data_IF_054696330606
#
_entry.id   IF_054696330606
#
_cell.length_a   1.000
_cell.length_b   1.000
_cell.length_c   1.000
_cell.angle_alpha   90.00
_cell.angle_beta   90.00
_cell.angle_gamma   90.00
#
_symmetry.space_group_name_H-M   'P 1'
#
loop_
_entity.id
_entity.type
_entity.pdbx_description
1 polymer ?
#
# COMPACT_ATOMS: atom_id res chain seq x y z
N UNK A 1 -55.70 6.13 22.45
CA UNK A 1 -56.69 6.77 21.39
C UNK A 1 -56.33 6.97 20.37
N UNK A 2 -57.38 6.18 19.60
CA UNK A 2 -58.03 6.55 18.09
C UNK A 2 -57.26 7.46 17.29
N UNK A 3 -57.01 7.00 15.67
CA UNK A 3 -57.66 6.85 14.72
C UNK A 3 -56.83 7.06 13.29
N UNK A 4 -56.19 5.62 12.57
CA UNK A 4 -56.83 5.29 11.53
C UNK A 4 -57.83 5.92 10.10
N UNK A 5 -57.65 5.70 9.59
CA UNK A 5 -58.68 6.43 7.91
C UNK A 5 -57.35 6.82 6.98
N UNK A 6 -57.05 6.56 5.86
CA UNK A 6 -57.82 5.60 4.81
C UNK A 6 -57.47 5.25 3.17
N UNK A 7 -57.78 4.21 2.93
CA UNK A 7 -57.57 4.02 1.57
C UNK A 7 -59.42 4.60 1.01
N UNK A 8 -59.24 4.82 -0.61
CA UNK A 8 -60.45 4.23 -1.35
C UNK A 8 -59.58 3.89 -2.45
N UNK A 9 -60.40 2.59 -3.19
CA UNK A 9 -60.52 2.12 -4.29
C UNK A 9 -61.01 2.40 -5.15
N UNK A 10 -61.15 1.23 -6.43
CA UNK A 10 -61.96 1.35 -7.76
C UNK A 10 -61.27 1.64 -9.05
N UNK A 11 -61.23 1.69 -10.26
CA UNK A 11 -61.96 0.46 -11.00
C UNK A 11 -61.79 -0.86 -11.19
N UNK A 12 -62.77 -1.91 -11.38
CA UNK A 12 -62.62 -2.90 -12.03
C UNK A 12 -62.73 -2.92 -14.09
N UNK A 13 -62.60 -3.71 -14.89
CA UNK A 13 -63.39 -4.76 -15.66
C UNK A 13 -63.01 -5.30 -16.41
N UNK A 14 -63.51 -6.52 -16.11
CA UNK A 14 -63.59 -7.88 -17.84
C UNK A 14 -64.26 -7.59 -18.69
N UNK A 15 -65.01 -8.33 -19.61
CA UNK A 15 -64.83 -9.64 -19.38
C UNK A 15 -64.50 -10.68 -20.94
N UNK A 16 -64.43 -12.37 -20.21
CA UNK A 16 -65.07 -13.43 -21.37
C UNK A 16 -64.22 -13.55 -22.54
N UNK A 17 -64.05 -14.95 -23.25
CA UNK A 17 -64.64 -15.91 -22.36
C UNK A 17 -64.27 -17.09 -24.26
N UNK A 18 -63.71 -18.42 -23.37
CA UNK A 18 -63.59 -19.20 -24.25
C UNK A 18 -62.98 -20.75 -24.39
N UNK A 19 -63.36 -22.31 -24.80
CA UNK A 19 -64.07 -23.17 -23.56
C UNK A 19 -62.85 -24.48 -24.57
N UNK A 20 -62.08 -25.23 -23.57
CA UNK A 20 -62.55 -26.74 -23.76
C UNK A 20 -61.79 -27.46 -25.17
N UNK A 21 -61.31 -28.47 -24.97
CA UNK A 21 -61.25 -29.86 -25.56
C UNK A 21 -60.24 -30.37 -24.81
N UNK A 22 -60.38 -31.78 -25.11
CA UNK A 22 -59.75 -33.10 -24.44
C UNK A 22 -58.43 -33.60 -25.32
N UNK A 23 -57.51 -34.15 -24.58
CA UNK A 23 -56.92 -35.84 -24.88
C UNK A 23 -56.12 -36.32 -24.08
N UNK A 24 -55.72 -37.34 -23.69
CA UNK A 24 -54.78 -38.18 -23.37
C UNK A 24 -53.55 -38.75 -23.84
N UNK A 25 -53.18 -39.09 -23.08
CA UNK A 25 -51.27 -39.49 -23.88
C UNK A 25 -50.08 -40.07 -22.74
N UNK A 26 -50.50 -40.54 -21.96
CA UNK A 26 -48.82 -40.96 -21.48
C UNK A 26 -48.38 -41.71 -22.13
N UNK A 27 -46.64 -41.23 -22.60
CA UNK A 27 -45.90 -42.13 -22.56
C UNK A 27 -43.91 -41.40 -21.77
N UNK A 28 -43.44 -42.55 -21.75
CA UNK A 28 -42.06 -42.17 -20.50
C UNK A 28 -40.86 -41.62 -21.81
N UNK A 29 -40.06 -40.91 -21.34
CA UNK A 29 -39.23 -40.46 -22.21
C UNK A 29 -38.26 -39.25 -21.54
N UNK A 30 -37.02 -39.93 -21.03
CA UNK A 30 -35.33 -39.77 -20.49
C UNK A 30 -35.62 -37.80 -20.05
N UNK A 31 -34.80 -37.77 -18.48
CA UNK A 31 -34.01 -36.50 -18.38
C UNK A 31 -33.14 -36.34 -19.23
N UNK A 32 -33.36 -34.65 -19.86
CA UNK A 32 -31.98 -34.09 -20.78
C UNK A 32 -31.65 -33.39 -19.44
N UNK A 33 -30.00 -33.56 -19.67
CA UNK A 33 -28.87 -32.74 -18.88
C UNK A 33 -29.07 -31.40 -20.21
N UNK A 34 -29.26 -30.16 -19.28
CA UNK A 34 -28.84 -29.04 -19.75
C UNK A 34 -27.08 -29.05 -20.14
N UNK A 35 -27.15 -28.16 -21.33
CA UNK A 35 -26.02 -28.21 -22.11
C UNK A 35 -25.56 -27.19 -21.39
N UNK A 36 -23.86 -28.06 -21.31
CA UNK A 36 -22.36 -28.17 -20.70
C UNK A 36 -22.08 -26.44 -21.71
N UNK A 37 -22.16 -25.18 -21.04
CA UNK A 37 -21.72 -23.53 -21.86
C UNK A 37 -20.07 -23.89 -21.35
N UNK A 38 -19.45 -24.06 -22.51
CA UNK A 38 -17.79 -23.53 -22.05
C UNK A 38 -17.57 -22.09 -21.76
N UNK A 39 -17.44 -22.47 -20.95
CA UNK A 39 -16.57 -21.43 -20.61
C UNK A 39 -15.28 -20.87 -20.72
N UNK A 40 -14.94 -20.29 -21.61
CA UNK A 40 -13.61 -19.93 -21.99
C UNK A 40 -13.54 -18.56 -20.80
N UNK A 41 -12.36 -18.98 -19.84
CA UNK A 41 -11.65 -18.12 -19.06
C UNK A 41 -11.36 -17.09 -19.55
N UNK A 42 -11.35 -16.08 -19.76
CA UNK A 42 -11.26 -14.32 -19.97
C UNK A 42 -10.64 -14.08 -18.65
N UNK A 43 -9.62 -14.36 -18.64
CA UNK A 43 -9.27 -14.12 -17.11
C UNK A 43 -9.38 -12.85 -16.58
N UNK A 44 -10.87 -12.35 -16.40
CA UNK A 44 -10.70 -11.53 -15.80
C UNK A 44 -10.24 -10.75 -14.22
N UNK A 45 -9.89 -9.54 -14.38
CA UNK A 45 -9.49 -9.52 -12.81
C UNK A 45 -10.09 -10.48 -11.46
N UNK A 46 -9.24 -10.70 -11.15
CA UNK A 46 -9.69 -12.34 -9.56
C UNK A 46 -10.64 -11.44 -9.14
N UNK A 47 -11.37 -12.10 -8.66
CA UNK A 47 -12.69 -11.15 -7.61
C UNK A 47 -11.73 -11.21 -5.95
N UNK A 48 -11.89 -10.96 -5.17
CA UNK A 48 -11.15 -10.99 -3.88
C UNK A 48 -11.61 -11.81 -3.14
N UNK A 49 -10.44 -12.86 -2.82
CA UNK A 49 -11.32 -13.84 -1.84
C UNK A 49 -11.60 -13.77 -0.71
N UNK A 50 -12.71 -14.76 -0.46
CA UNK A 50 -13.24 -14.04 0.71
C UNK A 50 -12.56 -14.11 2.18
N UNK A 51 -12.79 -12.77 2.83
CA UNK A 51 -12.39 -12.21 4.09
C UNK A 51 -11.39 -10.95 3.58
N UNK A 52 -10.43 -10.89 2.59
CA UNK A 52 -9.74 -9.92 1.91
C UNK A 52 -9.84 -9.04 1.86
N UNK A 53 -9.96 -7.56 2.20
CA UNK A 53 -9.99 -6.60 1.76
C UNK A 53 -9.99 -5.88 0.34
N UNK A 54 -11.38 -5.41 -0.07
CA UNK A 54 -11.27 -5.38 -1.92
C UNK A 54 -10.51 -4.21 -2.40
N UNK A 55 -10.38 -3.32 -1.39
CA UNK A 55 -9.71 -2.22 -1.75
C UNK A 55 -7.66 -2.70 -2.38
N UNK A 56 -7.52 -3.37 -0.87
CA UNK A 56 -6.10 -3.86 -1.27
C UNK A 56 -6.12 -5.00 -1.98
N UNK A 57 -6.90 -5.71 -2.29
CA UNK A 57 -6.90 -6.75 -3.51
C UNK A 57 -6.64 -5.83 -4.60
N UNK A 58 -7.62 -4.68 -5.07
CA UNK A 58 -7.29 -4.03 -6.36
C UNK A 58 -6.29 -3.01 -6.29
N UNK A 59 -5.47 -2.95 -5.49
CA UNK A 59 -3.78 -2.08 -5.41
C UNK A 59 -2.99 -3.40 -6.05
N UNK A 60 -3.47 -4.01 -4.90
CA UNK A 60 -2.42 -5.65 -5.50
C UNK A 60 -2.45 -6.19 -6.87
N UNK A 61 -3.26 -6.18 -7.68
CA UNK A 61 -3.42 -6.47 -8.82
C UNK A 61 -3.39 -5.51 -9.73
N UNK A 62 -3.45 -4.03 -9.39
CA UNK A 62 -2.88 -3.28 -10.27
C UNK A 62 -1.42 -3.24 -10.36
N UNK A 63 -0.82 -3.79 -9.30
CA UNK A 63 1.01 -3.75 -9.52
C UNK A 63 1.26 -4.92 -10.12
N UNK A 64 0.19 -5.77 -9.61
CA UNK A 64 0.93 -7.08 -10.65
C UNK A 64 0.44 -6.96 -11.69
N UNK A 65 1.23 -6.66 -12.49
CA UNK A 65 1.10 -6.64 -14.26
C UNK A 65 1.05 -8.09 -14.97
N UNK A 66 1.96 -8.77 -14.50
CA UNK A 66 1.41 -9.98 -15.50
C UNK A 66 0.64 -10.72 -14.32
N UNK A 67 0.08 -10.45 -13.18
CA UNK A 67 -0.55 -11.54 -12.57
C UNK A 67 -0.25 -13.20 -12.38
N UNK A 68 0.82 -12.52 -11.85
CA UNK A 68 1.61 -13.41 -11.41
C UNK A 68 1.07 -14.06 -9.97
N UNK A 69 0.63 -13.82 -9.17
CA UNK A 69 0.29 -13.67 -7.96
C UNK A 69 1.29 -12.78 -6.88
N UNK A 70 2.15 -12.64 -7.29
CA UNK A 70 3.60 -11.84 -6.55
C UNK A 70 4.14 -10.85 -7.33
N UNK A 71 4.87 -9.74 -6.86
CA UNK A 71 5.14 -8.44 -7.07
C UNK A 71 6.05 -8.65 -7.06
N UNK A 72 6.81 -8.45 -8.54
CA UNK A 72 8.45 -8.00 -8.87
C UNK A 72 8.73 -6.88 -7.75
N UNK A 73 10.36 -6.74 -8.11
CA UNK A 73 11.15 -4.93 -7.57
C UNK A 73 10.40 -4.12 -8.64
N UNK A 74 10.54 -4.22 -10.37
CA UNK A 74 10.04 -3.74 -11.59
C UNK A 74 8.73 -3.48 -11.04
N UNK A 75 7.88 -4.19 -10.86
CA UNK A 75 6.55 -3.76 -10.69
C UNK A 75 6.10 -3.10 -9.26
N UNK A 76 7.11 -3.08 -8.32
CA UNK A 76 6.59 -2.32 -7.35
C UNK A 76 7.30 -1.26 -7.58
N UNK A 77 8.30 -1.00 -8.51
CA UNK A 77 8.88 0.38 -9.00
C UNK A 77 8.27 0.80 -10.16
N UNK A 78 7.41 0.41 -10.93
CA UNK A 78 6.53 0.80 -12.21
C UNK A 78 5.27 1.32 -11.50
N UNK A 79 4.55 0.96 -9.98
CA UNK A 79 3.60 1.46 -9.66
C UNK A 79 3.69 2.68 -9.07
N UNK A 80 5.00 2.63 -8.26
CA UNK A 80 5.49 3.82 -7.23
C UNK A 80 6.09 4.81 -7.56
N UNK A 81 6.43 4.50 -9.31
CA UNK A 81 7.74 5.30 -10.02
C UNK A 81 6.94 7.08 -10.55
N UNK A 82 5.89 7.47 -9.87
CA UNK A 82 5.70 9.08 -10.07
C UNK A 82 5.98 9.39 -8.33
N UNK A 83 6.52 9.00 -7.71
CA UNK A 83 7.36 9.21 -6.24
C UNK A 83 8.24 8.22 -5.53
N UNK A 84 8.82 7.54 -5.76
CA UNK A 84 9.50 6.72 -5.17
C UNK A 84 11.43 6.50 -6.01
N UNK A 85 12.52 6.58 -5.38
CA UNK A 85 13.48 6.34 -6.09
C UNK A 85 13.94 5.15 -6.20
N UNK A 86 14.45 4.28 -6.83
CA UNK A 86 14.60 2.68 -7.04
C UNK A 86 15.41 2.59 -5.70
N UNK A 87 16.32 2.97 -4.76
CA UNK A 87 16.78 2.56 -3.44
C UNK A 87 15.78 2.46 -2.31
N UNK A 88 15.03 3.11 -2.71
CA UNK A 88 13.94 3.35 -1.52
C UNK A 88 12.60 2.08 -1.68
N UNK A 89 12.80 1.70 -2.59
CA UNK A 89 12.01 0.56 -3.38
C UNK A 89 12.85 -0.85 -3.14
N UNK A 90 14.14 -0.90 -3.09
CA UNK A 90 14.94 -1.97 -2.77
C UNK A 90 14.86 -2.14 -1.00
N UNK A 91 14.95 -1.23 -0.97
CA UNK A 91 14.74 -0.72 0.94
C UNK A 91 13.52 -1.11 1.05
N UNK A 92 12.22 -1.11 0.70
CA UNK A 92 11.12 -1.19 0.94
C UNK A 92 10.66 -3.30 1.09
N UNK A 93 11.50 -3.72 -0.68
CA UNK A 93 11.42 -4.91 -0.54
C UNK A 93 12.87 -5.65 0.47
N UNK A 94 13.49 -5.15 0.79
CA UNK A 94 14.15 -6.21 1.67
C UNK A 94 13.55 -5.76 3.12
N UNK A 95 12.68 -4.76 3.71
CA UNK A 95 12.11 -5.39 4.35
C UNK A 95 10.77 -5.84 4.53
N UNK A 96 10.22 -5.94 3.83
CA UNK A 96 8.96 -7.01 3.41
C UNK A 96 9.09 -8.22 2.87
N UNK A 97 9.60 -8.51 1.71
CA UNK A 97 9.83 -9.98 1.20
C UNK A 97 10.85 -10.85 2.36
N UNK A 98 9.64 -11.20 3.43
CA UNK A 98 10.69 -11.72 4.63
C UNK A 98 10.68 -13.22 4.48
N UNK A 99 10.57 -13.94 3.69
CA UNK A 99 10.80 -15.30 2.85
C UNK A 99 11.71 -15.22 1.87
N UNK A 100 12.47 -14.10 1.02
CA UNK A 100 13.23 -13.29 0.48
C UNK A 100 13.28 -14.26 -1.03
N UNK A 101 12.37 -14.14 -1.36
CA UNK A 101 12.36 -15.05 -2.62
C UNK A 101 12.46 -13.98 -3.67
N UNK A 102 12.53 -12.74 -3.45
CA UNK A 102 12.95 -11.37 -4.55
C UNK A 102 11.46 -11.30 -5.17
N UNK A 103 9.96 -11.72 -4.27
CA UNK A 103 9.26 -11.08 -4.60
C UNK A 103 8.15 -10.80 -3.63
N UNK A 104 7.05 -9.94 -3.72
CA UNK A 104 6.59 -9.24 -2.48
C UNK A 104 5.05 -10.18 -2.76
N UNK A 105 4.39 -11.28 -1.90
CA UNK A 105 3.30 -11.87 -1.98
C UNK A 105 2.03 -10.92 -1.58
N UNK A 106 0.65 -10.87 -1.86
CA UNK A 106 -0.51 -10.75 -1.32
C UNK A 106 -0.72 -10.05 0.23
N UNK A 107 -0.01 -11.13 1.04
CA UNK A 107 -0.30 -11.02 2.47
C UNK A 107 1.14 -9.78 2.97
N UNK A 108 2.30 -10.09 2.12
CA UNK A 108 3.50 -8.97 3.05
C UNK A 108 3.11 -7.39 1.68
N UNK A 109 2.69 -7.80 0.88
CA UNK A 109 1.98 -6.48 0.56
C UNK A 109 0.82 -5.93 1.39
N UNK A 110 -0.10 -6.34 1.29
CA UNK A 110 -1.12 -5.90 3.21
C UNK A 110 -0.21 -4.84 4.25
N UNK A 111 0.90 -5.72 4.45
CA UNK A 111 1.38 -5.12 5.84
C UNK A 111 3.09 -3.70 4.37
N UNK A 112 2.90 -3.54 3.34
CA UNK A 112 3.57 -2.78 2.89
C UNK A 112 2.84 -1.84 2.66
N UNK A 113 1.76 -1.76 2.53
CA UNK A 113 0.49 -0.99 1.88
C UNK A 113 0.03 -0.01 3.14
N UNK A 114 -0.08 -0.94 4.35
CA UNK A 114 -0.11 -0.36 5.76
C UNK A 114 0.95 0.57 6.05
N UNK A 115 2.28 -0.03 5.44
CA UNK A 115 3.15 1.15 6.05
C UNK A 115 3.73 2.33 5.03
N UNK A 116 3.40 2.46 3.64
CA UNK A 116 2.92 3.71 3.00
C UNK A 116 2.54 4.23 3.63
N UNK A 117 1.26 3.85 3.71
CA UNK A 117 -0.11 4.34 4.22
C UNK A 117 0.27 4.97 5.85
N UNK A 118 0.73 4.57 6.37
CA UNK A 118 1.05 5.04 8.05
C UNK A 118 2.20 6.43 7.88
N UNK A 119 3.00 5.98 7.03
CA UNK A 119 3.94 6.92 6.54
C UNK A 119 3.64 8.16 6.06
N UNK A 120 2.84 8.23 4.47
CA UNK A 120 1.84 9.40 4.30
C UNK A 120 1.14 10.23 4.97
N UNK A 121 0.58 9.78 6.63
CA UNK A 121 -0.12 10.38 7.22
C UNK A 121 1.35 10.75 8.46
N UNK A 122 2.36 10.79 8.29
CA UNK A 122 3.57 11.34 9.29
C UNK A 122 4.05 12.43 8.29
N UNK A 123 4.06 12.32 6.92
CA UNK A 123 4.80 12.99 5.89
C UNK A 123 4.12 14.15 5.90
N UNK A 124 2.41 13.92 5.53
CA UNK A 124 1.67 15.25 5.35
C UNK A 124 1.18 16.22 6.81
N UNK A 125 1.73 15.22 7.94
CA UNK A 125 2.03 16.13 9.05
C UNK A 125 2.81 17.19 8.91
N UNK A 126 3.90 16.77 8.63
CA UNK A 126 5.22 17.75 8.54
C UNK A 126 5.26 18.72 7.94
N UNK A 127 4.99 18.09 6.43
CA UNK A 127 4.99 19.04 4.96
C UNK A 127 3.52 19.67 5.29
N UNK A 128 4.04 21.27 6.43
CA UNK A 128 3.13 22.04 6.63
C UNK A 128 3.14 23.08 5.75
N UNK A 129 3.70 23.48 4.94
CA UNK A 129 3.13 24.44 3.71
C UNK A 129 2.13 23.67 2.30
N UNK A 130 2.58 22.05 2.54
CA UNK A 130 2.06 21.36 1.15
C UNK A 130 3.16 21.46 0.54
N UNK A 131 4.34 21.78 0.36
CA UNK A 131 4.62 21.68 -1.08
C UNK A 131 5.19 20.68 -1.45
N UNK A 132 4.73 18.71 -0.36
CA UNK A 132 5.35 18.09 -1.27
C UNK A 132 6.67 18.03 -1.30
N UNK A 133 7.08 18.52 -0.45
CA UNK A 133 8.61 18.14 0.18
C UNK A 133 9.01 18.53 1.73
N UNK A 134 9.69 17.76 1.82
CA UNK A 134 10.32 17.99 3.57
C UNK A 134 11.63 19.23 3.33
N UNK A 135 11.45 20.11 4.21
CA UNK A 135 12.87 20.95 3.87
C UNK A 135 13.32 21.03 5.42
N UNK A 136 14.55 21.71 5.94
CA UNK A 136 15.54 21.55 7.12
C UNK A 136 14.94 21.58 8.34
N UNK A 137 13.66 22.67 8.09
CA UNK A 137 13.14 23.20 9.37
C UNK A 137 12.19 21.88 9.57
N UNK A 138 11.35 20.93 8.75
CA UNK A 138 10.28 20.28 8.71
C UNK A 138 10.58 18.89 9.46
N UNK A 139 11.93 18.16 8.82
CA UNK A 139 12.80 17.42 8.81
C UNK A 139 13.33 17.96 10.16
N UNK A 140 14.12 18.31 10.91
CA UNK A 140 14.21 18.53 12.15
C UNK A 140 13.55 18.70 13.37
N UNK A 141 12.05 19.08 13.09
CA UNK A 141 10.39 19.15 13.46
C UNK A 141 10.31 17.44 13.86
N UNK A 142 10.41 16.75 12.21
CA UNK A 142 10.30 15.33 12.52
C UNK A 142 11.19 14.54 13.21
N UNK A 143 12.44 14.81 12.87
CA UNK A 143 13.19 13.92 13.64
C UNK A 143 13.33 14.38 15.55
N UNK A 144 12.73 15.22 15.74
CA UNK A 144 13.06 15.92 17.09
C UNK A 144 11.54 15.06 17.74
N UNK A 145 10.47 14.86 17.15
CA UNK A 145 9.25 14.38 17.53
C UNK A 145 9.78 12.78 17.43
N UNK A 146 10.55 12.42 16.41
CA UNK A 146 10.36 10.57 16.63
C UNK A 146 11.71 10.31 18.12
N UNK A 147 12.02 11.63 18.85
CA UNK A 147 13.16 11.53 19.82
C UNK A 147 14.27 11.38 19.65
N UNK A 148 14.79 11.90 18.19
CA UNK A 148 16.20 12.03 17.90
C UNK A 148 16.00 13.40 17.69
N UNK A 149 17.61 14.04 18.66
CA UNK A 149 18.02 15.03 18.81
C UNK A 149 18.97 15.59 18.11
N UNK A 150 19.31 15.60 16.73
CA UNK A 150 20.58 15.47 15.95
C UNK A 150 20.83 17.46 16.06
N UNK A 151 22.19 17.42 16.04
CA UNK A 151 23.07 18.70 15.93
C UNK A 151 22.39 19.34 14.57
N UNK A 152 22.57 20.26 14.56
CA UNK A 152 22.55 21.25 12.68
C UNK A 152 23.26 20.83 12.08
N UNK A 153 24.41 20.44 12.34
CA UNK A 153 25.63 19.84 11.13
C UNK A 153 25.26 18.58 10.64
N UNK A 154 24.73 17.56 11.37
CA UNK A 154 23.90 16.29 11.30
C UNK A 154 22.63 16.45 10.75
N UNK A 155 21.73 17.50 10.72
CA UNK A 155 20.46 17.67 10.51
C UNK A 155 21.10 17.47 8.39
N UNK A 156 22.11 19.25 8.29
CA UNK A 156 22.15 18.91 7.15
C UNK A 156 23.17 18.14 5.99
N UNK A 157 23.81 17.07 7.36
CA UNK A 157 24.22 16.32 6.25
C UNK A 157 23.27 15.19 6.19
N UNK A 158 22.21 15.30 6.28
CA UNK A 158 20.76 14.18 6.45
C UNK A 158 19.95 14.46 4.99
N UNK A 159 19.74 15.95 5.28
CA UNK A 159 19.37 16.82 4.23
C UNK A 159 19.98 17.01 2.98
N UNK A 160 20.98 16.93 2.98
CA UNK A 160 21.82 17.04 1.42
C UNK A 160 22.33 16.11 1.11
N UNK A 161 22.29 14.47 1.90
CA UNK A 161 21.97 13.08 1.32
C UNK A 161 20.57 12.77 0.71
N UNK A 162 19.49 13.29 1.06
CA UNK A 162 18.59 12.95 0.68
C UNK A 162 17.13 14.06 -0.03
N UNK A 163 18.22 15.16 -0.17
CA UNK A 163 17.55 16.07 -0.72
C UNK A 163 17.34 15.82 -2.26
N UNK A 164 16.14 15.77 -2.68
CA UNK A 164 16.21 15.61 -4.32
C UNK A 164 17.30 16.67 -5.26
N UNK A 165 17.46 16.41 -6.25
CA UNK A 165 18.54 16.97 -7.29
C UNK A 165 17.85 18.30 -7.52
N UNK A 166 18.27 19.65 -7.53
CA UNK A 166 17.78 20.75 -7.94
C UNK A 166 17.15 20.84 -9.87
N UNK A 167 15.37 20.37 -9.35
CA UNK A 167 14.78 20.60 -10.91
C UNK A 167 15.90 21.67 -11.60
N UNK A 168 16.42 21.14 -12.95
CA UNK A 168 16.68 22.62 -13.72
C UNK A 168 15.68 23.25 -14.69
N UNK A 169 14.40 22.91 -14.07
CA UNK A 169 13.12 23.21 -15.08
C UNK A 169 11.68 23.34 -13.57
N UNK A 170 10.98 23.07 -14.49
CA UNK A 170 9.29 22.86 -13.18
C UNK A 170 9.38 21.66 -12.64
N UNK A 171 9.72 21.84 -11.24
CA UNK A 171 9.56 20.67 -10.53
C UNK A 171 9.28 21.30 -9.32
N UNK A 172 9.02 20.17 -8.45
CA UNK A 172 8.80 20.66 -6.70
C UNK A 172 10.03 21.31 -6.29
N UNK A 173 9.76 22.42 -5.37
CA UNK A 173 11.07 23.26 -4.58
C UNK A 173 11.96 21.94 -4.37
N UNK A 174 13.04 22.55 -4.11
CA UNK A 174 14.21 21.82 -3.50
C UNK A 174 13.94 21.21 -2.35
N UNK A 175 14.13 19.74 -1.52
CA UNK A 175 13.58 19.39 -0.45
C UNK A 175 13.77 17.58 -0.78
N UNK A 176 13.04 16.96 0.42
CA UNK A 176 13.42 15.57 0.55
C UNK A 176 11.98 15.41 0.23
N UNK A 177 11.80 14.82 -0.70
CA UNK A 177 10.30 13.79 -1.42
C UNK A 177 10.03 12.85 -0.33
N UNK A 178 9.02 12.23 -0.24
CA UNK A 178 8.17 11.48 0.38
C UNK A 178 9.16 10.47 0.51
N UNK A 179 9.46 9.35 -0.44
CA UNK A 179 10.00 7.94 -0.37
C UNK A 179 11.61 8.29 0.20
N UNK A 180 12.36 9.51 0.02
CA UNK A 180 13.52 10.03 0.44
C UNK A 180 13.81 9.86 2.12
N UNK A 181 12.12 10.44 2.35
CA UNK A 181 12.17 11.27 3.73
C UNK A 181 11.83 9.60 4.35
N UNK A 182 10.98 8.68 4.41
CA UNK A 182 10.40 7.68 4.51
C UNK A 182 12.28 7.25 4.60
N UNK A 183 13.09 6.70 3.82
CA UNK A 183 14.55 5.81 3.84
C UNK A 183 15.24 6.67 4.84
N UNK A 184 15.38 8.58 4.95
CA UNK A 184 16.15 9.13 5.90
C UNK A 184 15.69 8.60 7.52
N UNK A 185 14.25 8.30 7.86
CA UNK A 185 13.84 8.10 8.71
C UNK A 185 14.45 6.73 9.60
N UNK A 186 14.35 5.77 8.39
CA UNK A 186 14.62 4.79 8.77
C UNK A 186 16.38 4.21 9.17
N UNK A 187 17.06 5.00 7.91
CA UNK A 187 18.31 4.89 8.35
C UNK A 187 18.65 5.36 9.60
N UNK A 188 18.22 6.92 9.55
CA UNK A 188 18.66 7.52 11.38
C UNK A 188 18.29 6.60 12.27
N UNK A 189 16.83 5.84 12.51
CA UNK A 189 16.31 5.33 13.37
C UNK A 189 17.30 3.75 13.56
N UNK A 190 17.78 3.29 12.27
CA UNK A 190 18.26 1.89 12.15
C UNK A 190 19.85 2.28 13.06
N UNK A 191 20.46 3.45 12.35
CA UNK A 191 22.06 3.88 13.12
C UNK A 191 22.17 4.49 14.36
N UNK A 192 20.52 4.81 14.86
CA UNK A 192 20.41 5.11 16.45
C UNK A 192 20.01 4.11 17.23
N UNK A 193 19.67 3.17 16.48
CA UNK A 193 19.23 1.52 17.64
C UNK A 193 20.73 0.90 17.58
N UNK A 194 21.32 1.27 16.89
CA UNK A 194 22.54 0.43 16.78
C UNK A 194 23.89 0.85 17.57
N UNK A 195 24.06 2.00 16.90
CA UNK A 195 24.62 3.03 18.10
C UNK A 195 24.36 2.91 19.61
N UNK A 196 22.75 2.52 20.39
CA UNK A 196 22.40 2.68 21.20
C UNK A 196 22.52 0.93 22.09
N UNK A 197 22.66 -0.28 20.96
CA UNK A 197 23.49 -1.31 21.43
C UNK A 197 24.70 -1.56 22.28
N UNK A 198 25.54 -0.39 21.61
CA UNK A 198 27.17 -0.51 22.31
C UNK A 198 27.30 0.28 22.70
N UNK A 199 26.25 1.71 23.36
CA UNK A 199 26.42 2.55 24.16
C UNK A 199 25.91 2.12 25.80
N UNK A 200 26.70 1.71 25.84
CA UNK A 200 25.87 0.98 27.10
C UNK A 200 25.59 1.44 28.06
N UNK A 201 26.46 2.37 28.55
CA UNK A 201 26.27 3.84 29.82
C UNK A 201 25.36 4.75 29.22
N UNK A 202 25.24 4.83 28.19
CA UNK A 202 24.00 5.94 27.63
C UNK A 202 24.69 7.21 27.43
N UNK A 203 26.07 7.54 27.57
CA UNK A 203 26.58 8.92 27.78
C UNK A 203 26.75 9.81 26.17
N UNK A 204 26.39 8.64 25.21
CA UNK A 204 26.49 9.19 23.86
C UNK A 204 28.17 9.06 23.56
N UNK A 205 28.81 8.25 24.45
CA UNK A 205 30.01 7.99 23.41
C UNK A 205 30.47 6.88 23.39
N UNK A 206 31.13 6.06 22.21
CA UNK A 206 31.52 4.38 22.32
C UNK A 206 32.87 4.19 21.69
N UNK A 207 33.33 3.66 22.77
CA UNK A 207 34.85 2.82 21.78
C UNK A 207 34.66 1.83 21.05
N UNK A 208 34.74 1.49 19.91
CA UNK A 208 34.68 0.69 18.74
C UNK A 208 35.86 0.74 17.74
N UNK A 209 35.92 -0.50 17.50
CA UNK A 209 37.57 -1.03 16.41
C UNK A 209 36.38 -0.30 14.74
N UNK A 210 37.56 -0.77 14.01
CA UNK A 210 36.80 -0.19 12.75
C UNK A 210 36.02 -1.59 11.93
N UNK A 211 35.92 -2.57 12.28
CA UNK A 211 35.38 -3.78 12.14
C UNK A 211 33.81 -3.85 12.74
N UNK A 212 33.78 -3.18 14.04
CA UNK A 212 32.40 -2.74 14.57
C UNK A 212 31.83 -1.65 13.81
N UNK A 213 32.64 -0.64 13.47
CA UNK A 213 32.05 0.10 12.88
C UNK A 213 31.27 -0.18 11.64
N UNK A 214 32.33 -0.47 10.76
CA UNK A 214 32.17 -1.13 9.59
C UNK A 214 30.38 -1.97 9.69
N UNK A 215 30.73 -3.32 10.01
CA UNK A 215 29.36 -3.70 10.85
C UNK A 215 28.22 -3.06 10.76
N UNK A 216 28.41 -2.15 11.81
CA UNK A 216 26.83 -1.53 12.06
C UNK A 216 26.45 -0.31 10.61
N UNK A 217 27.41 0.16 10.40
CA UNK A 217 26.83 1.19 9.13
C UNK A 217 26.68 -0.18 7.94
N UNK A 218 27.04 -1.09 7.80
CA UNK A 218 26.37 -1.90 6.33
C UNK A 218 25.13 -3.18 6.57
N UNK A 219 24.89 -3.04 7.96
CA UNK A 219 23.68 -3.39 8.41
C UNK A 219 22.61 -2.73 8.55
N UNK A 220 22.53 -1.28 8.12
CA UNK A 220 21.73 -0.51 8.07
C UNK A 220 21.12 -0.79 6.69
N UNK A 221 19.51 -0.67 6.48
CA UNK A 221 19.41 -0.91 5.44
C UNK A 221 19.39 0.77 4.31
#
# INVERSE_FOLDING_TARGET
>A
MYANHGQPTYLQHTPSSGSSHHSYGSRHGRPQQPPQVGYGYQAGPLAPPPGVDSQLWQYFNAVDTDHSGAITVTELQAALVNGFDLDTVKMLMGIFDVDRNGTISYNEFAGLWKYISDWQNVFRHFDRDRSGSIEGRELAEALRNFGYSLSPNLLSLVERKYASEPSTGYGPPPGISFDRFVRACVVVKTLTEAFQRVDTDHDGWVQMSYEQFMSIVLSAP
#
